data_IF_824248259732
#
_entry.id   IF_824248259732
#
_cell.length_a   1.000
_cell.length_b   1.000
_cell.length_c   1.000
_cell.angle_alpha   90.00
_cell.angle_beta   90.00
_cell.angle_gamma   90.00
#
_symmetry.space_group_name_H-M   'P 1'
#
loop_
_entity.id
_entity.type
_entity.pdbx_description
1 polymer ?
#
# COMPACT_ATOMS: atom_id res chain seq x y z
N UNK A 1 -4.08 12.62 -7.43
CA UNK A 1 -3.06 11.42 -7.33
C UNK A 1 -3.20 11.65 -5.61
N UNK A 2 -3.40 10.93 -4.47
CA UNK A 2 -2.70 10.95 -3.23
C UNK A 2 -1.26 11.37 -3.33
N UNK A 3 -1.12 11.89 -2.16
CA UNK A 3 0.78 12.24 -1.77
C UNK A 3 1.34 11.38 -1.76
N UNK A 4 2.28 11.03 -2.34
CA UNK A 4 3.55 9.86 -1.78
C UNK A 4 4.09 10.31 -0.71
N UNK A 5 3.80 9.42 0.09
CA UNK A 5 4.84 9.20 1.53
C UNK A 5 6.16 8.38 1.54
N UNK A 6 7.26 8.44 2.13
CA UNK A 6 8.31 7.61 2.40
C UNK A 6 8.50 7.89 4.25
N UNK A 7 9.07 6.36 4.58
CA UNK A 7 9.03 6.08 5.73
C UNK A 7 10.43 5.50 6.03
N UNK A 8 11.17 5.51 6.53
CA UNK A 8 12.20 4.64 6.93
C UNK A 8 11.82 4.06 8.51
N UNK A 9 12.44 2.41 8.29
CA UNK A 9 12.06 0.87 8.63
C UNK A 9 13.75 0.60 9.60
N UNK A 10 13.91 0.48 10.52
CA UNK A 10 14.56 -0.46 11.48
C UNK A 10 14.26 -1.96 11.62
N UNK A 11 14.90 -3.38 12.03
CA UNK A 11 14.80 -4.19 12.51
C UNK A 11 14.11 -4.06 13.46
N UNK A 12 12.72 -4.44 13.62
CA UNK A 12 11.67 -4.89 14.88
C UNK A 12 10.68 -3.28 14.75
N UNK A 13 10.48 -2.53 13.80
CA UNK A 13 10.01 -1.33 13.57
C UNK A 13 8.78 -1.64 12.61
N UNK A 14 7.53 -1.08 12.48
CA UNK A 14 6.24 -1.65 11.75
C UNK A 14 5.70 -0.19 11.07
N UNK A 15 5.36 -0.19 9.83
CA UNK A 15 4.14 0.65 9.63
C UNK A 15 3.18 0.22 9.78
N UNK A 16 2.38 0.97 10.28
CA UNK A 16 0.33 0.34 10.17
C UNK A 16 -0.15 1.55 9.78
N UNK A 17 -0.86 1.23 8.08
CA UNK A 17 -1.87 1.93 7.71
C UNK A 17 -2.96 1.48 7.17
N UNK A 18 -4.47 1.96 6.89
CA UNK A 18 -5.44 1.62 6.14
C UNK A 18 -4.89 2.07 4.70
N UNK A 19 -4.51 0.62 3.67
CA UNK A 19 -4.54 0.85 2.42
C UNK A 19 -5.70 0.67 1.62
N UNK A 20 -6.09 1.43 0.47
CA UNK A 20 -7.14 1.33 -0.07
C UNK A 20 -6.56 0.65 -1.66
N UNK A 21 -7.25 -0.08 -1.81
CA UNK A 21 -7.14 -1.59 -3.23
C UNK A 21 -6.82 -0.19 -4.35
N UNK A 22 -5.98 -0.31 -4.77
CA UNK A 22 -4.69 0.51 -5.85
C UNK A 22 -3.60 1.42 -5.20
N UNK A 23 -3.30 0.63 -4.02
CA UNK A 23 -2.42 1.54 -3.39
C UNK A 23 -1.29 0.86 -3.72
N UNK A 24 -0.22 1.53 -3.83
CA UNK A 24 1.24 1.41 -4.35
C UNK A 24 2.08 1.64 -2.90
N UNK A 25 2.80 -0.04 -3.33
CA UNK A 25 4.04 0.17 -2.09
C UNK A 25 4.92 -0.21 -2.38
N UNK A 26 6.47 0.39 -2.57
CA UNK A 26 7.81 0.26 -2.52
C UNK A 26 8.86 0.00 -2.05
N UNK A 27 9.23 -0.86 -1.66
CA UNK A 27 10.71 -0.79 -1.39
C UNK A 27 11.60 -0.54 -1.73
N UNK A 28 11.80 1.02 -1.93
CA UNK A 28 12.80 1.24 -2.32
C UNK A 28 14.14 1.39 -2.06
N UNK A 29 14.49 1.07 -0.56
CA UNK A 29 15.72 0.28 -0.04
C UNK A 29 15.75 -0.86 0.57
N UNK A 30 16.52 -1.39 0.57
CA UNK A 30 16.26 -2.94 1.54
C UNK A 30 14.93 -3.75 0.99
N UNK A 31 14.75 -4.57 2.39
CA UNK A 31 13.22 -5.46 2.00
C UNK A 31 12.77 -5.95 3.33
N UNK A 32 11.26 -5.59 3.45
CA UNK A 32 10.21 -5.57 3.84
C UNK A 32 9.38 -6.69 3.58
N UNK A 33 8.22 -7.14 4.83
CA UNK A 33 7.32 -7.41 4.68
C UNK A 33 6.09 -7.57 4.65
N UNK A 34 4.76 -7.30 3.99
CA UNK A 34 3.36 -6.78 4.08
C UNK A 34 2.96 -7.61 4.28
N UNK A 35 2.04 -7.47 5.51
CA UNK A 35 0.98 -8.15 5.53
C UNK A 35 -0.33 -7.68 5.84
N UNK A 36 -1.01 -8.55 4.97
CA UNK A 36 -2.69 -8.15 5.02
C UNK A 36 -3.62 -8.56 6.34
N UNK A 37 -4.78 -7.39 6.28
CA UNK A 37 -5.62 -8.47 7.28
C UNK A 37 -5.51 -9.81 7.03
N UNK A 38 -6.26 -10.23 7.99
CA UNK A 38 -6.59 -11.70 7.77
C UNK A 38 -8.12 -12.19 6.87
N UNK A 39 -8.51 -13.14 5.85
CA UNK A 39 -9.42 -13.03 5.93
C UNK A 39 -9.79 -14.31 6.57
N UNK A 40 -11.45 -14.72 6.58
CA UNK A 40 -12.08 -15.82 7.49
C UNK A 40 -12.35 -16.57 5.58
N UNK A 41 -12.30 -17.65 5.09
CA UNK A 41 -12.98 -18.70 4.32
C UNK A 41 -13.27 -20.07 5.06
N UNK A 42 -14.48 -19.34 5.32
CA UNK A 42 -15.37 -20.77 6.16
C UNK A 42 -14.97 -20.95 7.20
N UNK A 43 -13.75 -22.13 7.59
CA UNK A 43 -13.32 -22.74 9.06
C UNK A 43 -11.99 -22.37 9.08
N UNK A 44 -11.55 -21.69 7.71
CA UNK A 44 -10.31 -21.21 7.05
C UNK A 44 -9.75 -19.99 7.99
N UNK A 45 -9.09 -19.64 8.31
CA UNK A 45 -7.91 -18.52 8.67
C UNK A 45 -7.13 -18.36 7.28
N UNK A 46 -6.69 -17.59 6.72
CA UNK A 46 -6.47 -17.29 5.90
C UNK A 46 -5.14 -15.90 6.26
N UNK A 47 -4.17 -15.33 6.22
CA UNK A 47 -3.10 -14.62 6.07
C UNK A 47 -2.15 -14.65 5.32
N UNK A 48 -2.66 -13.49 4.28
CA UNK A 48 -1.61 -13.11 3.44
C UNK A 48 -0.39 -12.14 3.61
N UNK A 49 0.69 -12.37 3.57
CA UNK A 49 2.08 -12.13 3.40
C UNK A 49 3.06 -12.18 2.57
N UNK A 50 3.43 -11.00 1.76
CA UNK A 50 4.21 -10.72 0.89
C UNK A 50 5.84 -10.49 0.97
N UNK A 51 6.75 -10.65 1.18
CA UNK A 51 8.14 -10.16 0.79
C UNK A 51 8.01 -9.29 -0.24
N UNK A 52 8.84 -7.97 -0.25
CA UNK A 52 9.19 -7.01 -1.29
C UNK A 52 10.91 -7.28 -1.24
N UNK A 53 11.64 -6.91 -2.19
CA UNK A 53 13.00 -6.61 -1.68
C UNK A 53 13.04 -5.11 -2.64
N UNK A 54 14.15 -4.58 -2.45
CA UNK A 54 14.43 -3.61 -2.70
C UNK A 54 14.10 -3.77 -4.50
N UNK A 55 13.21 -2.53 -4.67
CA UNK A 55 12.90 -2.24 -5.85
C UNK A 55 11.47 -2.66 -6.33
N UNK A 56 11.05 -3.69 -5.93
CA UNK A 56 9.96 -4.57 -5.81
C UNK A 56 8.47 -3.58 -5.33
N UNK A 57 7.38 -3.49 -6.20
CA UNK A 57 6.53 -2.70 -6.15
C UNK A 57 5.22 -4.21 -5.72
N UNK A 58 4.66 -3.59 -4.67
CA UNK A 58 3.19 -4.45 -4.29
C UNK A 58 1.99 -3.46 -4.65
N UNK A 59 1.07 -3.99 -5.49
CA UNK A 59 -0.65 -3.29 -5.83
C UNK A 59 -1.43 -3.82 -4.68
N UNK A 60 -2.19 -3.18 -3.44
CA UNK A 60 -2.88 -3.48 -2.18
C UNK A 60 -4.39 -3.90 -3.74
N UNK A 61 -4.60 -4.92 -3.42
CA UNK A 61 -5.84 -5.85 -4.27
C UNK A 61 -6.96 -5.40 -3.65
N UNK A 62 -7.28 -5.18 -1.93
CA UNK A 62 -8.01 -4.70 -1.18
C UNK A 62 -8.11 -4.01 -0.05
N UNK A 63 -8.38 -3.64 0.14
CA UNK A 63 -8.82 -2.17 0.79
C UNK A 63 -8.75 -2.95 2.47
N UNK A 64 -7.68 -2.16 3.04
CA UNK A 64 -7.52 -2.65 4.36
C UNK A 64 -6.36 -2.42 5.20
N UNK A 65 -6.66 -2.77 6.09
CA UNK A 65 -5.45 -2.25 7.61
C UNK A 65 -4.43 -3.20 7.39
N UNK A 66 -3.02 -2.93 6.57
CA UNK A 66 -1.81 -3.97 6.67
C UNK A 66 -0.76 -3.70 7.48
N UNK A 67 0.17 -3.79 7.43
CA UNK A 67 1.14 -3.77 8.40
C UNK A 67 2.49 -4.16 7.30
N UNK A 68 3.70 -2.95 7.37
CA UNK A 68 4.76 -3.35 6.75
C UNK A 68 6.01 -3.48 7.53
N UNK A 69 6.40 -4.50 7.80
CA UNK A 69 7.29 -4.85 8.54
C UNK A 69 9.23 -4.58 7.89
N UNK A 70 10.22 -4.56 8.26
CA UNK A 70 11.54 -4.47 7.77
C UNK A 70 12.21 -5.76 8.69
N UNK A 71 13.08 -6.08 7.28
CA UNK A 71 13.83 -7.46 8.19
C UNK A 71 15.17 -6.77 8.45
N UNK A 72 15.35 -5.44 8.05
CA UNK A 72 16.81 -4.90 8.05
C UNK A 72 16.02 -3.33 8.29
N UNK A 73 17.61 -2.34 7.96
CA UNK A 73 17.10 -1.12 7.86
C UNK A 73 16.93 -1.41 6.20
N UNK A 74 15.20 -0.19 5.63
CA UNK A 74 14.49 -0.45 4.58
C UNK A 74 14.05 0.99 4.36
N UNK A 75 13.98 1.66 3.20
CA UNK A 75 12.85 2.49 2.95
C UNK A 75 11.79 2.07 2.51
N UNK A 76 10.56 2.56 3.02
CA UNK A 76 9.19 2.34 2.21
C UNK A 76 8.56 3.56 1.51
N UNK A 77 8.13 3.44 0.19
CA UNK A 77 7.65 4.57 -0.22
C UNK A 77 6.10 4.13 -0.76
N UNK A 78 5.25 4.79 -0.25
CA UNK A 78 3.92 4.32 -0.98
C UNK A 78 2.88 5.33 -1.54
N UNK A 79 2.23 5.20 -1.63
CA UNK A 79 1.01 6.37 -2.14
C UNK A 79 -0.59 5.88 -2.30
N UNK A 80 -1.53 6.02 -1.43
CA UNK A 80 -2.56 6.02 -2.17
C UNK A 80 -3.24 6.47 -3.20
N UNK A 81 -4.41 5.50 -3.74
CA UNK A 81 -4.89 5.80 -5.22
C UNK A 81 -5.81 7.50 -5.32
N UNK A 82 -6.09 7.48 -6.03
CA UNK A 82 -6.33 8.79 -6.38
C UNK A 82 -8.30 8.79 -5.77
N UNK A 83 -9.11 9.05 -4.86
CA UNK A 83 -10.56 8.98 -4.55
C UNK A 83 -11.41 9.44 -5.65
N UNK A 84 -10.82 10.12 -6.27
CA UNK A 84 -11.82 10.39 -7.62
C UNK A 84 -11.38 10.56 -8.94
N UNK A 85 -10.64 9.26 -9.41
CA UNK A 85 -9.98 9.39 -10.55
C UNK A 85 -10.42 10.45 -11.61
N UNK A 86 -11.44 10.54 -11.90
CA UNK A 86 -12.48 11.39 -12.81
C UNK A 86 -12.72 12.59 -12.44
N UNK A 87 -12.56 13.13 -11.64
CA UNK A 87 -13.01 14.35 -11.14
C UNK A 87 -12.63 15.91 -12.28
N UNK A 88 -11.18 15.47 -12.26
CA UNK A 88 -10.55 16.36 -13.32
C UNK A 88 -11.64 16.59 -15.09
N UNK A 89 -11.80 14.80 -15.27
CA UNK A 89 -12.31 14.83 -16.41
C UNK A 89 -14.02 15.15 -16.45
N UNK A 90 -14.83 15.43 -15.34
CA UNK A 90 -16.06 15.28 -14.90
C UNK A 90 -16.19 17.11 -14.79
N UNK A 91 -15.31 17.72 -14.76
CA UNK A 91 -15.17 19.11 -14.23
C UNK A 91 -14.91 19.99 -15.63
N UNK A 92 -14.15 19.02 -16.49
CA UNK A 92 -14.01 19.71 -17.79
C UNK A 92 -15.12 19.49 -18.58
N UNK A 93 -16.24 18.27 -18.32
CA UNK A 93 -17.09 18.06 -19.31
C UNK A 93 -18.69 18.98 -18.94
N UNK A 94 -18.44 19.51 -17.80
CA UNK A 94 -19.22 20.37 -16.94
C UNK A 94 -19.12 21.54 -17.15
N UNK A 95 -18.17 22.16 -17.47
CA UNK A 95 -17.47 23.34 -17.78
C UNK A 95 -18.25 24.14 -18.71
N UNK A 96 -18.28 23.16 -20.10
CA UNK A 96 -18.50 23.29 -21.60
C UNK A 96 -20.04 23.54 -21.54
N UNK A 97 -20.98 23.86 -21.28
CA UNK A 97 -22.29 24.61 -21.08
C UNK A 97 -22.53 25.71 -21.58
#
# INVERSE_FOLDING_TARGET
MGTPTRTRLIVGQALRLHADSGTNILATEGSISITEAPIWLSDQFLHHSTTLRESELYVVQASGWITVSAHGPAEVWYQQPDPYPFAALLARLFSSA
#
